data_IF_533041718817
#
_entry.id   IF_533041718817
#
_cell.length_a   1.000
_cell.length_b   1.000
_cell.length_c   1.000
_cell.angle_alpha   90.00
_cell.angle_beta   90.00
_cell.angle_gamma   90.00
#
_symmetry.space_group_name_H-M   'P 1'
#
loop_
_entity.id
_entity.type
_entity.pdbx_description
1 polymer ?
#
# COMPACT_ATOMS: atom_id res chain seq x y z
N UNK A 1 21.50 -16.46 0.65
CA UNK A 1 20.21 -16.51 1.35
C UNK A 1 19.08 -15.52 -0.12
N UNK A 2 18.32 -16.34 0.18
CA UNK A 2 17.07 -15.86 -1.37
C UNK A 2 16.96 -14.61 -0.92
N UNK A 3 16.79 -13.95 -1.88
CA UNK A 3 16.29 -12.57 -2.65
C UNK A 3 15.12 -12.49 -1.79
N UNK A 4 14.81 -11.37 -0.97
CA UNK A 4 13.13 -10.72 0.10
C UNK A 4 12.90 -10.06 -1.19
N UNK A 5 11.47 -10.45 -1.27
CA UNK A 5 10.46 -9.56 -1.81
C UNK A 5 10.84 -8.45 -1.63
N UNK A 6 10.34 -7.10 -2.71
CA UNK A 6 10.29 -6.17 -2.53
C UNK A 6 9.39 -5.46 -2.49
N UNK A 7 9.19 -4.26 -1.44
CA UNK A 7 7.64 -4.09 -1.56
C UNK A 7 8.04 -2.49 -1.23
N UNK A 8 7.04 -1.45 -2.00
CA UNK A 8 6.96 0.00 -2.48
C UNK A 8 5.88 0.36 -1.76
N UNK A 9 6.07 0.90 -0.66
CA UNK A 9 4.19 2.00 0.19
C UNK A 9 4.62 3.22 -0.14
N UNK A 10 3.51 4.02 -0.90
CA UNK A 10 3.13 5.62 -1.56
C UNK A 10 2.35 5.72 -0.52
N UNK A 11 2.13 6.91 -0.46
CA UNK A 11 1.07 8.02 0.24
C UNK A 11 1.95 9.49 0.19
N UNK A 12 1.25 9.68 -1.20
CA UNK A 12 1.27 11.13 -1.29
C UNK A 12 0.74 11.90 -1.02
N UNK A 13 1.61 13.22 0.04
CA UNK A 13 1.21 14.41 0.60
C UNK A 13 1.60 15.53 -0.06
N UNK A 14 1.01 16.73 -0.15
CA UNK A 14 1.42 18.12 -0.06
C UNK A 14 2.49 18.18 0.60
N UNK A 15 3.52 19.32 0.55
CA UNK A 15 4.43 19.90 0.96
C UNK A 15 3.90 21.30 0.93
N UNK A 16 4.00 21.86 2.35
CA UNK A 16 3.24 23.37 2.14
C UNK A 16 5.14 24.36 3.08
N UNK A 17 5.85 24.63 2.30
CA UNK A 17 7.17 25.38 2.57
C UNK A 17 8.02 24.44 3.13
N UNK A 18 8.31 24.20 4.90
CA UNK A 18 9.08 23.53 5.06
C UNK A 18 8.30 22.39 5.71
N UNK A 19 6.82 22.38 5.52
CA UNK A 19 5.75 21.27 6.68
C UNK A 19 5.73 20.58 5.75
N UNK A 20 5.61 18.88 6.01
CA UNK A 20 5.10 18.11 5.40
C UNK A 20 4.04 17.10 6.16
N UNK A 21 3.12 16.50 5.85
CA UNK A 21 2.58 15.37 6.31
C UNK A 21 3.16 14.30 6.37
N UNK A 22 3.54 13.44 7.54
CA UNK A 22 3.87 12.10 7.75
C UNK A 22 3.29 10.74 6.96
N UNK A 23 3.59 10.09 6.08
CA UNK A 23 2.84 9.32 5.57
C UNK A 23 2.50 7.59 6.46
N UNK A 24 1.68 8.17 7.23
CA UNK A 24 1.26 7.73 8.65
C UNK A 24 -0.03 6.22 8.34
N UNK A 25 -0.70 6.42 6.97
CA UNK A 25 -1.34 5.46 6.64
C UNK A 25 -0.20 3.86 6.24
N UNK A 26 0.17 4.36 5.55
CA UNK A 26 1.06 3.66 5.02
C UNK A 26 2.14 2.78 5.97
N UNK A 27 2.62 3.91 6.96
CA UNK A 27 3.43 3.44 8.38
C UNK A 27 2.84 2.11 9.04
N UNK A 28 1.86 2.55 9.27
CA UNK A 28 1.15 1.40 10.21
C UNK A 28 0.56 0.08 9.68
N UNK A 29 0.22 0.17 8.49
CA UNK A 29 0.45 -1.08 7.43
C UNK A 29 1.53 -1.72 7.55
N UNK A 30 2.93 -1.40 7.55
CA UNK A 30 4.06 -1.63 7.37
C UNK A 30 4.26 -2.34 8.87
N UNK A 31 4.35 -1.59 10.22
CA UNK A 31 4.16 -1.37 11.32
C UNK A 31 2.90 -2.68 11.72
N UNK A 32 1.97 -3.28 11.20
CA UNK A 32 1.20 -4.21 11.37
C UNK A 32 1.61 -5.44 10.71
N UNK A 33 2.30 -5.40 9.59
CA UNK A 33 2.76 -6.68 9.08
C UNK A 33 3.62 -7.08 9.52
N UNK A 34 4.57 -6.02 10.10
CA UNK A 34 6.28 -6.31 10.44
C UNK A 34 6.45 -7.15 12.08
N UNK A 35 5.02 -7.08 12.44
CA UNK A 35 4.68 -8.06 14.03
C UNK A 35 4.69 -9.62 13.60
N UNK A 36 4.43 -10.09 11.74
CA UNK A 36 5.03 -11.55 11.85
C UNK A 36 6.22 -11.83 11.30
N UNK A 37 7.12 -12.45 11.73
CA UNK A 37 8.43 -12.67 11.75
C UNK A 37 8.24 -13.38 10.26
N UNK A 38 7.39 -14.16 10.05
CA UNK A 38 7.50 -14.88 8.23
C UNK A 38 7.43 -13.41 7.42
N UNK A 39 7.05 -11.99 7.34
CA UNK A 39 6.75 -11.21 6.94
C UNK A 39 8.60 -10.35 7.08
N UNK A 40 9.15 -10.34 7.78
CA UNK A 40 10.59 -9.32 8.24
C UNK A 40 11.44 -10.45 7.84
N UNK A 41 11.53 -11.51 7.30
CA UNK A 41 12.16 -12.54 6.94
C UNK A 41 12.24 -12.54 5.93
N UNK A 42 11.09 -12.69 5.09
CA UNK A 42 10.95 -12.82 3.51
C UNK A 42 10.71 -11.68 2.64
N UNK A 43 10.10 -10.24 3.31
CA UNK A 43 10.09 -8.82 2.55
C UNK A 43 11.38 -7.54 2.81
N UNK A 44 11.13 -7.30 1.75
CA UNK A 44 11.89 -6.21 2.20
C UNK A 44 11.43 -4.87 1.68
N UNK A 45 10.76 -3.91 3.07
CA UNK A 45 10.15 -2.47 2.86
C UNK A 45 11.71 -1.47 2.07
N UNK A 46 11.01 -0.79 1.41
CA UNK A 46 11.49 -0.03 1.05
C UNK A 46 11.03 1.84 1.35
N UNK A 47 12.07 2.60 1.37
CA UNK A 47 11.85 3.80 1.87
C UNK A 47 10.91 4.32 1.21
N UNK A 48 9.58 5.03 2.38
CA UNK A 48 8.44 5.74 1.86
C UNK A 48 8.49 6.29 0.67
N UNK A 49 7.52 6.37 -0.31
CA UNK A 49 7.59 7.67 -1.57
C UNK A 49 6.31 8.34 -0.76
N UNK A 50 6.58 9.57 -0.16
CA UNK A 50 5.31 10.47 0.49
C UNK A 50 5.27 11.95 0.07
N UNK A 51 6.51 12.33 -0.95
CA UNK A 51 6.24 13.31 -1.60
C UNK A 51 5.22 13.49 -2.67
N UNK A 52 4.54 14.36 -2.85
CA UNK A 52 4.19 15.04 -4.23
C UNK A 52 5.61 15.24 -5.55
N UNK A 53 5.87 14.48 -6.48
CA UNK A 53 7.40 14.61 -7.39
C UNK A 53 6.94 14.70 -8.52
N UNK A 54 7.49 14.69 -9.79
CA UNK A 54 7.20 14.74 -10.73
C UNK A 54 7.18 12.92 -11.12
N UNK A 55 6.22 12.33 -11.61
CA UNK A 55 5.92 11.16 -11.87
C UNK A 55 7.50 9.96 -12.22
N UNK A 56 8.06 10.79 -13.47
CA UNK A 56 9.49 10.22 -13.95
C UNK A 56 10.07 10.08 -12.96
N UNK A 57 10.47 11.12 -11.78
CA UNK A 57 11.46 10.81 -10.62
C UNK A 57 10.69 9.51 -9.84
N UNK A 58 9.39 9.94 -9.67
CA UNK A 58 9.23 8.82 -8.57
C UNK A 58 9.38 7.26 -9.17
N UNK A 59 9.03 7.25 -9.87
CA UNK A 59 9.35 5.97 -10.79
C UNK A 59 10.10 5.35 -11.22
N UNK A 60 11.76 6.41 -11.14
CA UNK A 60 13.37 6.29 -10.96
C UNK A 60 13.54 5.18 -9.65
N UNK A 61 12.98 6.22 -8.67
CA UNK A 61 13.02 6.06 -6.66
C UNK A 61 12.71 4.37 -6.74
N UNK A 62 11.32 4.01 -7.17
CA UNK A 62 10.88 2.78 -6.62
C UNK A 62 11.67 1.89 -7.60
N UNK A 63 11.97 1.88 -8.87
CA UNK A 63 12.92 1.29 -9.54
C UNK A 63 12.32 -0.42 -9.91
N UNK A 64 12.66 -1.24 -9.81
CA UNK A 64 12.12 -2.91 -9.89
C UNK A 64 12.05 -3.20 -8.65
N UNK A 65 10.40 -3.38 -7.94
CA UNK A 65 9.72 -4.18 -6.99
C UNK A 65 8.86 -5.00 -7.62
N UNK A 66 8.61 -6.11 -6.69
CA UNK A 66 7.65 -7.18 -6.74
C UNK A 66 6.06 -6.48 -6.40
N UNK A 67 6.02 -5.78 -4.98
CA UNK A 67 4.74 -5.25 -5.07
C UNK A 67 5.10 -3.60 -4.68
N UNK A 68 3.63 -3.17 -5.37
CA UNK A 68 3.52 -1.44 -5.29
C UNK A 68 2.19 -0.95 -4.71
N UNK A 69 1.89 -0.81 -3.69
CA UNK A 69 1.03 -0.51 -2.66
C UNK A 69 0.62 1.25 -2.66
N UNK A 70 -0.29 1.40 -2.80
CA UNK A 70 -0.43 3.06 -2.74
C UNK A 70 -1.35 3.48 -2.39
N UNK A 71 -1.96 4.36 -0.63
CA UNK A 71 -2.65 5.19 -0.29
C UNK A 71 -3.09 6.06 -0.63
N UNK A 72 -4.46 6.22 -1.08
CA UNK A 72 -5.75 6.97 -2.12
C UNK A 72 -6.26 7.61 -1.42
N UNK A 73 -6.26 8.92 -1.56
CA UNK A 73 -7.07 10.22 -1.11
C UNK A 73 -7.93 10.39 -2.13
N UNK A 74 -8.62 11.27 -1.92
CA UNK A 74 -9.36 12.34 -2.69
C UNK A 74 -7.85 13.30 -3.59
N UNK A 75 -7.25 14.19 -2.86
CA UNK A 75 -6.11 15.30 -3.19
C UNK A 75 -5.36 14.29 -3.43
N UNK A 76 -4.85 12.85 -3.42
CA UNK A 76 -3.59 12.41 -4.61
C UNK A 76 -3.82 11.59 -5.54
N UNK A 77 -5.52 10.81 -5.56
CA UNK A 77 -6.11 9.77 -6.41
C UNK A 77 -5.72 10.27 -7.71
N UNK A 78 -5.44 11.37 -8.85
CA UNK A 78 -4.89 11.50 -10.11
C UNK A 78 -3.97 11.02 -9.97
N UNK A 79 -2.77 11.40 -9.42
CA UNK A 79 -1.49 11.42 -8.99
C UNK A 79 -0.77 10.13 -8.78
N UNK A 80 -1.81 9.45 -8.09
CA UNK A 80 -1.67 8.05 -7.69
C UNK A 80 -1.84 7.15 -8.29
N UNK A 81 -2.41 6.89 -9.47
CA UNK A 81 -2.95 6.23 -10.98
C UNK A 81 -2.45 6.31 -11.77
N UNK A 82 -1.70 7.76 -11.93
CA UNK A 82 -0.50 8.14 -12.82
C UNK A 82 0.59 7.31 -12.48
N UNK A 83 0.84 7.10 -11.38
CA UNK A 83 2.16 6.91 -10.41
C UNK A 83 1.98 5.22 -11.03
N UNK A 84 0.84 4.45 -10.77
CA UNK A 84 0.58 3.59 -10.87
C UNK A 84 0.37 2.60 -12.13
N UNK A 85 -0.03 3.49 -13.25
CA UNK A 85 0.43 3.14 -15.16
C UNK A 85 1.47 3.20 -15.27
N UNK A 86 2.50 4.16 -14.95
CA UNK A 86 4.22 4.23 -15.29
C UNK A 86 4.75 3.34 -14.68
N UNK A 87 4.43 2.57 -13.23
CA UNK A 87 5.27 1.91 -12.79
C UNK A 87 4.89 0.42 -13.64
N UNK A 88 3.30 0.12 -13.83
CA UNK A 88 3.13 -0.94 -14.50
C UNK A 88 3.77 -1.05 -15.67
N UNK A 89 3.91 -0.20 -16.54
CA UNK A 89 4.76 0.48 -17.47
C UNK A 89 6.33 -0.59 -17.68
N UNK A 90 7.06 -0.23 -16.44
CA UNK A 90 8.37 -0.11 -16.28
C UNK A 90 8.54 -1.83 -15.51
N UNK A 91 7.47 -2.05 -15.23
CA UNK A 91 7.65 -3.03 -13.93
C UNK A 91 6.25 -4.16 -14.42
N UNK A 92 6.35 -4.93 -15.56
CA UNK A 92 4.98 -5.37 -16.12
C UNK A 92 4.59 -6.60 -15.17
N UNK A 93 5.55 -7.24 -14.52
CA UNK A 93 5.01 -7.91 -12.75
C UNK A 93 4.63 -7.75 -12.11
N UNK A 94 5.03 -6.46 -11.71
CA UNK A 94 4.54 -5.52 -10.44
C UNK A 94 3.43 -6.40 -9.89
N UNK A 95 2.99 -6.73 -8.94
CA UNK A 95 1.47 -6.68 -8.14
C UNK A 95 1.43 -4.95 -7.70
N UNK A 96 0.32 -4.61 -8.28
CA UNK A 96 0.25 -3.19 -7.95
C UNK A 96 -1.13 -3.28 -6.76
N UNK A 97 -1.51 -2.78 -6.06
CA UNK A 97 -2.88 -2.64 -4.98
C UNK A 97 -2.95 -1.14 -4.43
N UNK A 98 -4.17 -0.79 -4.60
CA UNK A 98 -4.44 0.45 -4.42
C UNK A 98 -5.77 0.41 -3.10
N UNK A 99 -4.88 0.98 -1.68
CA UNK A 99 -6.39 0.96 -0.85
C UNK A 99 -6.17 3.15 -0.44
N UNK A 100 -6.82 2.75 1.17
CA UNK A 100 -7.30 4.18 1.76
C UNK A 100 -9.06 4.80 0.76
N UNK A 101 -9.12 5.98 1.63
CA UNK A 101 -10.57 6.30 1.95
C UNK A 101 -11.32 6.93 0.38
N UNK A 102 -10.18 6.53 -0.89
CA UNK A 102 -10.34 7.40 -2.05
C UNK A 102 -10.86 6.17 -2.80
N UNK A 103 -10.63 4.84 -2.45
CA UNK A 103 -10.94 3.98 -2.89
C UNK A 103 -12.50 3.26 -3.46
N UNK A 104 -13.30 3.19 -4.03
CA UNK A 104 -14.35 2.58 -4.00
C UNK A 104 -14.70 1.57 -3.37
N UNK A 105 -15.44 1.40 -2.25
CA UNK A 105 -15.91 -0.13 -2.35
C UNK A 105 -16.38 -0.86 -3.42
N UNK A 106 -16.00 -2.44 -3.01
CA UNK A 106 -16.51 -2.76 -3.89
C UNK A 106 -15.98 -3.06 -5.49
N UNK A 107 -14.96 -2.50 -5.56
CA UNK A 107 -14.74 -2.61 -6.82
C UNK A 107 -14.99 -3.60 -7.96
N UNK A 108 -15.40 -3.62 -8.97
CA UNK A 108 -15.72 -3.96 -10.21
C UNK A 108 -14.83 -4.41 -11.41
N UNK A 109 -15.44 -4.77 -12.13
CA UNK A 109 -14.98 -5.45 -13.33
C UNK A 109 -14.46 -3.86 -14.49
N UNK A 110 -15.81 -3.03 -14.14
CA UNK A 110 -15.86 -1.68 -14.58
C UNK A 110 -14.33 -0.77 -14.16
N UNK A 111 -14.47 -0.96 -12.83
CA UNK A 111 -12.95 0.26 -12.14
C UNK A 111 -11.80 -0.83 -13.06
N UNK A 112 -11.72 -2.14 -13.07
CA UNK A 112 -10.43 -3.14 -13.71
C UNK A 112 -10.28 -2.57 -14.93
N UNK A 113 -11.27 -2.42 -15.70
CA UNK A 113 -11.50 -2.28 -16.97
C UNK A 113 -10.86 -0.82 -17.36
N UNK A 114 -11.24 0.71 -16.40
CA UNK A 114 -10.82 1.73 -16.32
C UNK A 114 -9.58 1.86 -15.99
N UNK A 115 -8.80 1.04 -14.95
CA UNK A 115 -7.28 1.29 -14.30
C UNK A 115 -6.90 -0.66 -14.46
N UNK A 116 -6.91 -0.56 -15.81
CA UNK A 116 -5.92 -2.22 -16.17
C UNK A 116 -5.10 -2.22 -15.87
N UNK A 117 -4.01 -1.33 -15.01
CA UNK A 117 -2.81 -1.59 -14.38
C UNK A 117 -2.64 -1.96 -13.09
N UNK A 118 -3.97 -2.00 -12.40
CA UNK A 118 -4.29 -2.27 -10.57
C UNK A 118 -4.81 -3.11 -10.80
N UNK A 119 -3.91 -4.60 -10.25
CA UNK A 119 -4.28 -6.07 -9.98
C UNK A 119 -5.27 -5.74 -8.66
N UNK A 120 -5.16 -5.24 -7.43
CA UNK A 120 -5.76 -5.31 -6.17
C UNK A 120 -6.56 -3.96 -5.46
N UNK A 121 -7.31 -4.14 -5.20
CA UNK A 121 -7.83 -2.89 -4.35
C UNK A 121 -8.17 -3.27 -2.95
N UNK A 122 -7.87 -2.70 -1.72
CA UNK A 122 -8.05 -2.86 -0.61
C UNK A 122 -9.08 -2.40 0.17
N UNK A 123 -10.16 -2.60 0.80
CA UNK A 123 -11.32 -1.52 1.38
C UNK A 123 -11.40 -1.76 2.67
N UNK A 124 -11.70 -0.70 3.33
CA UNK A 124 -12.26 -0.53 4.74
C UNK A 124 -10.61 -0.74 5.41
N UNK A 125 -10.39 -1.17 6.98
CA UNK A 125 -9.25 -1.26 7.33
C UNK A 125 -8.24 -2.41 6.84
N UNK A 126 -6.52 -1.90 6.06
CA UNK A 126 -5.86 -2.57 5.25
C UNK A 126 -5.69 -3.58 6.00
N UNK A 127 -5.03 -3.14 7.28
CA UNK A 127 -4.21 -4.17 7.90
C UNK A 127 -3.70 -5.60 7.50
N UNK A 128 -5.23 -6.50 8.12
CA UNK A 128 -5.44 -7.70 8.12
C UNK A 128 -5.58 -8.41 7.03
N UNK A 129 -6.03 -7.57 5.55
CA UNK A 129 -6.24 -7.62 4.37
C UNK A 129 -4.92 -7.73 3.69
N UNK A 130 -4.01 -7.13 3.99
CA UNK A 130 -2.20 -6.56 3.78
C UNK A 130 -1.75 -7.68 3.77
N UNK A 131 -1.84 -7.83 5.39
CA UNK A 131 -1.13 -8.83 5.94
C UNK A 131 -1.98 -10.49 5.20
N UNK A 132 -2.28 -10.83 4.65
CA UNK A 132 -3.20 -11.85 4.49
C UNK A 132 -2.78 -11.64 3.12
N UNK A 133 -2.66 -10.86 2.35
CA UNK A 133 -2.30 -10.21 0.84
C UNK A 133 -0.76 -11.23 0.87
N UNK A 134 0.30 -10.86 1.80
CA UNK A 134 1.33 -10.80 1.82
C UNK A 134 1.75 -12.59 1.59
N UNK A 135 1.05 -13.16 3.08
CA UNK A 135 1.07 -14.08 3.30
C UNK A 135 0.95 -15.50 2.07
N UNK A 136 -0.05 -15.08 1.48
CA UNK A 136 -0.45 -15.80 0.03
C UNK A 136 0.51 -15.50 -1.04
N UNK A 137 0.66 -14.33 -1.03
CA UNK A 137 1.79 -13.77 -1.99
C UNK A 137 2.87 -14.70 -1.79
N UNK A 138 3.26 -14.86 -0.98
CA UNK A 138 4.70 -15.77 0.03
C UNK A 138 4.64 -17.18 -0.50
N UNK A 139 3.45 -17.59 -0.35
CA UNK A 139 3.47 -18.85 -0.73
C UNK A 139 2.49 -19.32 -1.67
N UNK A 140 2.98 -18.36 -2.70
CA UNK A 140 1.97 -18.72 -4.16
C UNK A 140 0.76 -19.20 -4.05
N UNK A 141 0.01 -18.95 -3.15
CA UNK A 141 -1.36 -18.62 -3.23
C UNK A 141 -2.18 -18.10 -3.68
N UNK A 142 -3.40 -18.39 -4.38
CA UNK A 142 -4.76 -17.94 -5.00
C UNK A 142 -4.95 -16.09 -3.96
N UNK A 143 -4.77 -15.10 -5.01
CA UNK A 143 -5.24 -13.70 -4.12
C UNK A 143 -6.66 -13.22 -4.54
N UNK A 144 -7.14 -14.09 -4.86
CA UNK A 144 -8.42 -14.13 -5.60
C UNK A 144 -9.63 -14.18 -4.45
N UNK A 145 -9.36 -14.35 -3.22
CA UNK A 145 -9.65 -15.10 -1.92
C UNK A 145 -10.07 -14.18 -0.71
N UNK A 146 -9.19 -13.41 -1.09
CA UNK A 146 -9.09 -12.26 0.04
C UNK A 146 -9.89 -11.49 0.60
N UNK A 147 -10.59 -11.65 2.21
CA UNK A 147 -11.75 -10.64 2.30
C UNK A 147 -11.24 -9.10 2.69
N UNK A 148 -11.89 -8.05 2.46
CA UNK A 148 -12.23 -6.54 2.18
C UNK A 148 -11.19 -6.58 1.12
N UNK A 149 -11.11 -7.02 -0.28
CA UNK A 149 -10.26 -6.59 -1.32
C UNK A 149 -11.49 -7.23 -2.93
N UNK A 150 -10.59 -6.62 -3.82
CA UNK A 150 -11.45 -6.84 -4.97
C UNK A 150 -10.23 -7.07 -5.54
N UNK A 151 -9.88 -8.11 -6.53
CA UNK A 151 -8.80 -9.01 -7.69
C UNK A 151 -9.05 -8.97 -9.07
N UNK A 152 -7.84 -8.94 -9.36
CA UNK A 152 -8.30 -8.71 -10.83
C UNK A 152 -7.06 -9.77 -11.37
N UNK A 153 -7.43 -10.99 -11.62
CA UNK A 153 -6.45 -12.24 -12.22
C UNK A 153 -5.71 -11.66 -13.90
N UNK A 154 -5.15 -10.37 -13.64
CA UNK A 154 -4.67 -10.21 -14.77
C UNK A 154 -4.10 -11.56 -15.59
N UNK A 155 -3.28 -12.92 -15.20
CA UNK A 155 -2.47 -13.44 -15.58
C UNK A 155 -3.07 -14.82 -16.19
N UNK A 156 -3.64 -15.22 -15.54
CA UNK A 156 -4.64 -16.39 -15.72
C UNK A 156 -6.06 -16.39 -16.39
N UNK A 157 -7.12 -16.07 -15.38
CA UNK A 157 -8.41 -16.02 -15.78
C UNK A 157 -9.26 -14.66 -16.59
N UNK A 158 -8.23 -13.87 -16.56
CA UNK A 158 -8.53 -12.37 -16.68
C UNK A 158 -10.02 -11.80 -16.14
N UNK A 159 -10.42 -12.39 -14.65
CA UNK A 159 -12.07 -12.12 -14.12
C UNK A 159 -11.21 -11.15 -13.28
N UNK A 160 -12.63 -10.90 -12.31
CA UNK A 160 -12.05 -9.71 -11.54
C UNK A 160 -13.31 -10.84 -10.09
N UNK A 161 -12.75 -10.67 -9.32
CA UNK A 161 -13.12 -11.28 -7.92
C UNK A 161 -13.27 -9.91 -7.13
N UNK A 162 -14.42 -10.04 -6.24
CA UNK A 162 -14.86 -9.08 -5.65
C UNK A 162 -15.46 -9.82 -4.08
N UNK A 163 -14.43 -9.47 -3.11
CA UNK A 163 -14.90 -10.34 -2.53
C UNK A 163 -15.63 -9.86 -1.06
N UNK A 164 -15.90 -10.21 0.23
CA UNK A 164 -17.15 -9.51 1.41
C UNK A 164 -16.01 -8.47 1.81
N UNK A 165 -17.11 -7.52 2.57
CA UNK A 165 -15.86 -7.04 3.50
C UNK A 165 -15.29 -7.69 4.76
N UNK A 166 -13.78 -7.21 5.16
CA UNK A 166 -13.67 -7.75 6.39
C UNK A 166 -14.46 -7.22 7.69
N UNK A 167 -14.43 -8.14 8.46
CA UNK A 167 -15.11 -7.34 9.72
C UNK A 167 -14.23 -6.52 10.29
N UNK A 168 -14.28 -5.31 10.69
CA UNK A 168 -13.51 -4.48 11.45
C UNK A 168 -12.97 -4.81 12.66
N UNK A 169 -12.09 -4.45 12.61
CA UNK A 169 -11.09 -4.68 14.25
C UNK A 169 -11.72 -4.15 15.41
N UNK A 170 -11.57 -5.38 16.45
CA UNK A 170 -12.75 -4.54 17.34
C UNK A 170 -12.00 -4.16 18.54
N UNK A 171 -10.63 -5.22 18.90
CA UNK A 171 -10.13 -4.80 19.62
C UNK A 171 -8.36 -4.34 18.92
N UNK A 172 -8.24 -3.03 19.11
CA UNK A 172 -7.11 -2.11 18.97
C UNK A 172 -6.02 -2.30 19.81
N UNK A 173 -5.99 -2.99 20.86
CA UNK A 173 -4.71 -3.90 21.24
C UNK A 173 -3.78 -4.39 19.82
N UNK A 174 -4.37 -4.91 19.52
CA UNK A 174 -3.48 -5.90 18.23
C UNK A 174 -2.73 -4.88 17.29
N UNK A 175 -3.31 -3.41 17.61
CA UNK A 175 -2.41 -2.75 16.14
C UNK A 175 -1.23 -2.01 16.77
N UNK A 176 0.01 -2.10 16.54
CA UNK A 176 1.01 -1.39 16.84
C UNK A 176 1.21 -0.19 16.86
N UNK A 177 1.74 1.17 17.55
CA UNK A 177 1.85 1.76 16.92
C UNK A 177 3.29 2.39 15.90
N UNK A 178 3.34 2.68 15.14
CA UNK A 178 4.13 2.80 14.11
C UNK A 178 5.07 4.07 14.49
N UNK A 179 4.46 4.96 15.69
CA UNK A 179 5.97 5.72 15.91
C UNK A 179 6.36 5.25 17.10
N UNK A 180 6.01 4.10 18.41
CA UNK A 180 7.05 3.37 19.07
C UNK A 180 7.83 2.36 18.37
N UNK A 181 7.06 1.81 17.27
CA UNK A 181 7.86 0.69 16.70
C UNK A 181 9.35 0.96 16.05
N UNK A 182 9.27 2.65 15.79
CA UNK A 182 10.05 3.24 15.30
C UNK A 182 10.22 3.45 13.60
N UNK A 183 9.07 3.44 13.05
CA UNK A 183 8.69 3.00 11.74
C UNK A 183 9.09 4.12 10.99
N UNK A 184 9.06 5.39 10.95
CA UNK A 184 8.99 6.55 10.69
C UNK A 184 10.62 7.23 11.47
N UNK A 185 11.78 6.54 11.91
CA UNK A 185 13.26 7.06 12.25
C UNK A 185 13.81 7.45 11.39
N UNK A 186 13.77 6.61 10.29
CA UNK A 186 15.00 6.97 8.98
C UNK A 186 14.08 8.21 8.18
N UNK A 187 13.11 8.38 8.41
CA UNK A 187 12.59 9.81 7.66
C UNK A 187 12.76 11.03 8.61
N UNK A 188 13.02 11.06 9.82
CA UNK A 188 13.20 11.77 10.87
C UNK A 188 14.55 12.04 10.74
N UNK A 189 15.39 11.12 10.84
CA UNK A 189 16.70 11.11 10.82
C UNK A 189 17.55 12.10 9.11
N UNK A 190 16.49 11.24 8.12
CA UNK A 190 17.22 11.58 6.55
C UNK A 190 16.84 12.99 6.45
N UNK A 191 15.27 13.55 6.65
CA UNK A 191 14.67 14.84 6.41
C UNK A 191 14.37 15.64 7.29
N UNK A 192 15.20 16.54 7.02
CA UNK A 192 14.67 18.15 7.78
C UNK A 192 13.72 19.24 7.56
N UNK A 193 12.40 18.02 7.92
CA UNK A 193 10.69 18.76 7.41
C UNK A 193 10.47 19.42 8.89
N UNK A 194 9.20 20.17 9.08
CA UNK A 194 8.30 20.69 9.78
C UNK A 194 7.36 19.43 9.91
N UNK A 195 7.40 17.84 10.66
CA UNK A 195 6.64 17.04 10.51
C UNK A 195 5.63 17.01 10.97
N UNK A 196 4.53 17.31 10.31
CA UNK A 196 3.14 17.18 10.78
C UNK A 196 2.50 15.88 11.31
N UNK A 197 2.51 15.59 12.70
CA UNK A 197 1.49 13.97 12.66
C UNK A 197 0.42 13.69 12.51
N UNK A 198 0.21 12.60 12.05
CA UNK A 198 -1.05 12.24 12.76
C UNK A 198 -1.99 11.29 13.38
N UNK A 199 -2.17 11.38 13.93
CA UNK A 199 -3.00 10.60 15.47
C UNK A 199 -4.50 10.36 14.75
N UNK A 200 -5.11 8.76 14.78
CA UNK A 200 -5.94 8.35 15.05
C UNK A 200 -6.68 7.76 16.18
N UNK A 201 -7.63 8.74 16.54
CA UNK A 201 -8.23 8.58 17.92
C UNK A 201 -9.50 7.77 17.52
N UNK A 202 -9.79 7.85 16.32
CA UNK A 202 -11.42 6.24 15.97
C UNK A 202 -11.24 6.17 14.67
N UNK A 203 -11.48 5.11 14.99
CA UNK A 203 -11.49 4.12 13.47
C UNK A 203 -13.27 4.04 13.58
N UNK A 204 -14.20 4.38 12.20
CA UNK A 204 -15.32 3.98 12.33
C UNK A 204 -15.80 4.28 10.81
#
# INVERSE_FOLDING_TARGET
MSKKISVQLVQLNNKYGNQVYLPYSVGVLETFVKQKEIIRENYHFKEFIFLREDISNMVKKIGQVDILGISCYIWNWRMSLKLAEEVRKKNPNCMIFLGGPHVPDNTDESFFKLYPFVDMTMHAEGELTFEETLIKYLNKEPLHNILGSSFYDRNNSKKVYTNNKRQRIKDYSILPSAYLEGTFEDLFRKYDYNWTLTWETNRG
#
